data_IF_653025126042
#
_entry.id   IF_653025126042
#
_cell.length_a   1.000
_cell.length_b   1.000
_cell.length_c   1.000
_cell.angle_alpha   90.00
_cell.angle_beta   90.00
_cell.angle_gamma   90.00
#
_symmetry.space_group_name_H-M   'P 1'
#
loop_
_entity.id
_entity.type
_entity.pdbx_description
1 polymer ?
#
# COMPACT_ATOMS: atom_id res chain seq x y z
N UNK A 1 -10.66 -26.24 -75.60
CA UNK A 1 -10.16 -25.25 -74.61
C UNK A 1 -9.97 -26.33 -73.17
N UNK A 2 -9.11 -26.24 -72.84
CA UNK A 2 -8.19 -26.65 -72.04
C UNK A 2 -8.00 -26.09 -70.81
N UNK A 3 -8.81 -26.16 -69.45
CA UNK A 3 -8.59 -25.99 -67.84
C UNK A 3 -7.33 -25.32 -67.81
N UNK A 4 -7.20 -24.62 -66.94
CA UNK A 4 -5.58 -24.07 -66.64
C UNK A 4 -5.55 -24.95 -65.41
N UNK A 5 -4.39 -25.86 -65.34
CA UNK A 5 -4.11 -26.38 -63.94
C UNK A 5 -3.83 -25.44 -63.06
N UNK A 6 -4.85 -25.80 -61.89
CA UNK A 6 -4.53 -25.38 -60.75
C UNK A 6 -2.97 -25.59 -60.57
N UNK A 7 -2.27 -24.44 -60.05
CA UNK A 7 -0.86 -24.75 -59.50
C UNK A 7 -0.70 -24.82 -58.28
N UNK A 8 -0.67 -26.40 -57.92
CA UNK A 8 -0.64 -27.11 -56.49
C UNK A 8 0.07 -25.57 -55.99
N UNK A 9 0.01 -25.25 -55.08
CA UNK A 9 1.35 -24.51 -54.27
C UNK A 9 1.85 -25.50 -53.23
N UNK A 10 3.36 -25.88 -53.44
CA UNK A 10 3.70 -27.07 -53.11
C UNK A 10 4.31 -26.23 -52.04
N UNK A 11 3.56 -26.51 -50.82
CA UNK A 11 3.67 -25.94 -49.30
C UNK A 11 4.52 -27.29 -48.41
N UNK A 12 5.46 -26.69 -47.72
CA UNK A 12 6.34 -27.99 -46.92
C UNK A 12 6.46 -27.47 -45.57
N UNK A 13 6.52 -29.10 -44.86
CA UNK A 13 7.17 -28.26 -43.44
C UNK A 13 8.60 -27.81 -43.09
N UNK A 14 8.39 -26.80 -42.37
CA UNK A 14 9.99 -26.32 -42.38
C UNK A 14 10.18 -25.94 -40.64
N UNK A 15 11.36 -26.86 -39.95
CA UNK A 15 11.41 -26.93 -38.45
C UNK A 15 12.25 -25.75 -38.21
N UNK A 16 12.07 -25.06 -36.58
CA UNK A 16 12.70 -24.03 -36.49
C UNK A 16 12.92 -24.19 -34.91
N UNK A 17 13.89 -23.60 -34.10
CA UNK A 17 14.00 -23.30 -32.68
C UNK A 17 13.99 -22.18 -32.15
N UNK A 18 13.47 -21.90 -31.65
CA UNK A 18 13.30 -20.38 -30.47
C UNK A 18 14.71 -20.29 -29.52
N UNK A 19 14.96 -19.50 -29.51
CA UNK A 19 16.42 -18.89 -28.83
C UNK A 19 16.02 -17.54 -28.17
N UNK A 20 16.62 -17.72 -27.15
CA UNK A 20 16.71 -16.33 -26.26
C UNK A 20 17.79 -15.42 -27.06
N UNK A 21 18.15 -14.59 -26.47
CA UNK A 21 19.16 -13.04 -26.98
C UNK A 21 20.70 -13.90 -26.08
N UNK A 22 20.95 -14.94 -25.26
CA UNK A 22 21.79 -16.19 -25.22
C UNK A 22 21.80 -16.99 -25.82
N UNK A 23 21.22 -17.65 -27.21
CA UNK A 23 21.41 -18.64 -27.46
C UNK A 23 20.45 -19.60 -26.33
N UNK A 24 20.05 -19.76 -25.76
CA UNK A 24 19.13 -20.83 -24.41
C UNK A 24 17.99 -20.86 -25.61
N UNK A 25 17.55 -22.00 -25.56
CA UNK A 25 16.34 -22.58 -26.31
C UNK A 25 15.22 -21.87 -24.99
N UNK A 26 14.23 -21.15 -26.25
CA UNK A 26 12.80 -20.74 -24.98
C UNK A 26 11.99 -21.95 -25.26
N UNK A 27 11.65 -22.84 -26.61
CA UNK A 27 10.91 -24.15 -26.12
C UNK A 27 11.66 -25.03 -27.02
N UNK A 28 11.13 -26.10 -27.04
CA UNK A 28 11.68 -27.19 -27.93
C UNK A 28 11.86 -27.16 -29.44
N UNK A 29 12.21 -27.69 -30.26
CA UNK A 29 11.96 -27.30 -31.79
C UNK A 29 10.54 -27.76 -32.36
N UNK A 30 10.26 -26.97 -32.61
CA UNK A 30 8.96 -27.12 -33.80
C UNK A 30 9.08 -27.27 -34.99
N UNK A 31 7.81 -27.10 -35.73
CA UNK A 31 7.72 -26.69 -37.00
C UNK A 31 6.47 -26.26 -37.66
N UNK A 32 6.25 -25.50 -38.83
CA UNK A 32 5.68 -24.70 -39.36
C UNK A 32 4.55 -26.15 -40.71
N UNK A 33 4.03 -25.92 -40.53
CA UNK A 33 3.52 -27.56 -41.52
C UNK A 33 3.10 -26.63 -43.32
N UNK A 34 2.53 -25.86 -43.15
CA UNK A 34 1.87 -25.15 -44.44
C UNK A 34 2.70 -23.63 -45.16
N UNK A 35 4.04 -24.16 -45.31
CA UNK A 35 4.69 -22.62 -46.03
C UNK A 35 5.22 -23.42 -47.72
N UNK A 36 4.87 -22.14 -48.08
CA UNK A 36 5.05 -21.69 -49.40
C UNK A 36 7.07 -22.16 -49.95
N UNK A 37 6.73 -23.43 -50.61
CA UNK A 37 8.54 -23.29 -51.23
C UNK A 37 9.24 -22.43 -51.54
N UNK A 38 8.42 -21.18 -52.17
CA UNK A 38 8.83 -20.16 -52.34
C UNK A 38 8.82 -18.76 -51.39
N UNK A 39 8.61 -19.63 -50.01
CA UNK A 39 8.65 -18.55 -49.09
C UNK A 39 9.77 -17.61 -48.39
N UNK A 40 9.61 -16.32 -47.93
CA UNK A 40 10.83 -15.62 -47.43
C UNK A 40 10.97 -15.78 -46.36
N UNK A 41 12.05 -15.30 -45.70
CA UNK A 41 12.17 -15.12 -44.40
C UNK A 41 11.25 -14.50 -43.77
N UNK A 42 10.65 -13.08 -44.15
CA UNK A 42 9.50 -12.62 -43.75
C UNK A 42 8.00 -14.04 -43.48
N UNK A 43 8.02 -14.52 -44.29
CA UNK A 43 6.71 -15.57 -44.02
C UNK A 43 7.55 -16.19 -42.86
N UNK A 44 8.32 -16.93 -42.95
CA UNK A 44 8.34 -17.96 -41.91
C UNK A 44 8.20 -16.95 -40.50
N UNK A 45 8.67 -15.31 -40.21
CA UNK A 45 8.61 -14.75 -39.20
C UNK A 45 7.06 -15.03 -38.85
N UNK A 46 6.19 -14.61 -39.63
CA UNK A 46 4.62 -14.51 -39.68
C UNK A 46 4.49 -15.88 -38.95
N UNK A 47 4.58 -17.03 -39.74
CA UNK A 47 3.90 -18.33 -39.11
C UNK A 47 4.51 -18.97 -37.93
N UNK A 48 5.95 -18.75 -37.72
CA UNK A 48 6.65 -18.64 -36.29
C UNK A 48 6.00 -17.76 -35.08
N UNK A 49 5.80 -16.37 -35.60
CA UNK A 49 5.01 -15.61 -34.60
C UNK A 49 3.39 -16.17 -34.47
N UNK A 50 2.84 -16.02 -35.19
CA UNK A 50 1.67 -16.98 -35.29
C UNK A 50 1.27 -18.03 -34.19
N UNK A 51 1.95 -19.00 -34.93
CA UNK A 51 2.08 -20.26 -33.45
C UNK A 51 2.90 -19.76 -32.12
N UNK A 52 3.87 -18.87 -31.91
CA UNK A 52 4.90 -18.81 -30.74
C UNK A 52 4.24 -18.06 -29.70
N UNK A 53 3.50 -17.23 -30.64
CA UNK A 53 2.83 -15.78 -29.97
C UNK A 53 2.67 -15.88 -28.13
N UNK A 54 2.07 -16.86 -27.95
CA UNK A 54 1.64 -16.74 -26.39
C UNK A 54 3.42 -17.32 -25.31
N UNK A 55 4.07 -17.25 -25.93
CA UNK A 55 5.25 -18.09 -25.48
C UNK A 55 6.35 -16.65 -25.59
N UNK A 56 6.03 -16.18 -26.48
CA UNK A 56 6.97 -14.58 -26.82
C UNK A 56 6.55 -13.49 -25.33
N UNK A 57 7.21 -12.39 -25.45
CA UNK A 57 6.93 -11.37 -24.42
C UNK A 57 5.82 -10.64 -24.93
N UNK A 58 4.88 -9.68 -24.24
CA UNK A 58 4.14 -8.83 -24.86
C UNK A 58 3.62 -8.00 -25.77
N UNK A 59 5.12 -7.08 -26.11
CA UNK A 59 5.74 -6.36 -26.91
C UNK A 59 6.55 -6.83 -28.11
N UNK A 60 6.64 -8.09 -28.36
CA UNK A 60 7.16 -8.53 -29.46
C UNK A 60 6.71 -8.70 -30.60
N UNK A 61 6.42 -8.17 -31.82
CA UNK A 61 6.05 -8.47 -32.95
C UNK A 61 6.83 -9.63 -33.92
N UNK A 62 6.36 -10.41 -35.13
CA UNK A 62 6.96 -11.06 -35.95
C UNK A 62 7.71 -10.56 -36.34
N UNK A 63 8.18 -8.90 -36.96
CA UNK A 63 9.57 -8.16 -37.49
C UNK A 63 10.28 -8.18 -36.44
N UNK A 64 9.89 -8.11 -34.94
CA UNK A 64 11.37 -8.28 -34.29
C UNK A 64 11.88 -9.68 -34.25
N UNK A 65 11.67 -10.68 -35.03
CA UNK A 65 12.42 -11.94 -34.76
C UNK A 65 13.45 -11.73 -35.76
N UNK A 66 15.07 -12.25 -35.49
CA UNK A 66 15.73 -12.78 -36.18
C UNK A 66 15.91 -14.56 -36.84
N UNK A 67 16.04 -14.33 -37.89
CA UNK A 67 16.15 -15.85 -38.46
C UNK A 67 17.74 -16.28 -38.67
N UNK A 68 17.78 -17.29 -38.16
CA UNK A 68 19.22 -17.80 -39.05
C UNK A 68 19.30 -19.28 -39.46
N UNK A 69 19.71 -19.47 -40.83
CA UNK A 69 20.16 -21.12 -41.18
C UNK A 69 20.16 -22.18 -40.50
N UNK A 70 21.14 -21.83 -39.40
CA UNK A 70 21.12 -23.42 -38.18
C UNK A 70 21.88 -22.30 -36.82
N UNK A 71 22.21 -23.38 -36.16
CA UNK A 71 22.84 -22.97 -35.03
C UNK A 71 24.53 -22.23 -35.29
N UNK A 72 24.99 -22.82 -36.12
CA UNK A 72 26.26 -22.80 -36.73
C UNK A 72 25.99 -21.13 -36.94
N UNK A 73 25.17 -20.73 -37.63
CA UNK A 73 24.79 -19.54 -38.65
C UNK A 73 24.59 -18.47 -37.26
N UNK A 74 23.98 -18.65 -36.63
CA UNK A 74 23.12 -18.37 -34.95
C UNK A 74 24.85 -17.78 -34.47
N UNK A 75 25.68 -18.71 -34.05
CA UNK A 75 26.66 -18.34 -33.18
C UNK A 75 27.80 -17.47 -34.31
N UNK A 76 27.86 -17.74 -35.28
CA UNK A 76 28.67 -16.75 -36.12
C UNK A 76 27.78 -15.41 -36.23
N UNK A 77 26.61 -15.16 -35.71
CA UNK A 77 25.69 -13.72 -36.40
C UNK A 77 25.49 -13.79 -37.44
N UNK A 78 25.25 -14.66 -38.17
CA UNK A 78 24.82 -14.60 -39.02
C UNK A 78 23.62 -14.92 -40.08
N UNK A 79 22.92 -13.54 -39.64
CA UNK A 79 21.10 -13.63 -40.06
C UNK A 79 20.83 -13.65 -41.42
N UNK A 80 19.47 -14.03 -41.66
CA UNK A 80 18.91 -14.73 -43.18
C UNK A 80 18.65 -12.88 -43.46
N UNK A 81 18.71 -12.14 -44.60
CA UNK A 81 18.05 -11.00 -45.05
C UNK A 81 16.32 -11.34 -45.29
N UNK A 82 15.34 -10.79 -44.96
CA UNK A 82 13.88 -10.86 -45.18
C UNK A 82 13.22 -10.87 -45.94
N UNK A 83 13.99 -10.23 -47.44
CA UNK A 83 13.67 -10.84 -48.51
C UNK A 83 14.16 -12.34 -49.15
N UNK A 84 14.85 -12.89 -48.56
CA UNK A 84 15.84 -13.87 -49.02
C UNK A 84 14.80 -15.38 -48.97
N UNK A 85 15.23 -16.34 -49.96
CA UNK A 85 14.35 -16.99 -50.08
C UNK A 85 14.44 -18.27 -48.75
N UNK A 86 13.77 -18.80 -48.03
CA UNK A 86 13.99 -19.88 -47.06
C UNK A 86 15.14 -20.93 -47.62
N UNK A 87 14.43 -21.59 -49.22
CA UNK A 87 15.49 -22.69 -49.66
C UNK A 87 15.41 -23.80 -48.70
N UNK A 88 16.19 -24.51 -49.18
CA UNK A 88 16.32 -26.15 -48.14
C UNK A 88 16.05 -25.83 -46.86
N UNK A 89 16.88 -24.64 -46.02
CA UNK A 89 16.21 -24.36 -44.66
C UNK A 89 15.59 -25.27 -44.10
N UNK A 90 15.61 -25.94 -42.88
CA UNK A 90 14.60 -25.91 -42.49
C UNK A 90 13.71 -27.58 -42.34
N UNK A 91 15.06 -28.69 -42.93
CA UNK A 91 14.25 -29.58 -43.43
C UNK A 91 13.95 -30.82 -42.97
N UNK A 92 14.83 -30.61 -41.32
CA UNK A 92 14.92 -31.28 -40.60
C UNK A 92 14.65 -30.97 -38.84
N UNK A 93 14.62 -31.57 -37.75
CA UNK A 93 14.82 -30.61 -36.47
C UNK A 93 16.09 -31.13 -36.38
N UNK A 94 17.30 -31.61 -37.32
CA UNK A 94 18.68 -31.74 -36.97
C UNK A 94 19.24 -30.33 -37.64
N UNK A 95 18.50 -29.58 -38.46
CA UNK A 95 18.78 -28.51 -39.29
C UNK A 95 17.74 -27.60 -38.91
N UNK A 96 17.09 -27.58 -38.09
CA UNK A 96 16.11 -26.56 -37.85
C UNK A 96 16.56 -24.82 -37.89
N UNK A 97 15.83 -24.11 -38.10
CA UNK A 97 16.19 -22.71 -38.42
C UNK A 97 16.24 -22.12 -36.67
N UNK A 98 17.52 -21.53 -36.36
CA UNK A 98 17.53 -20.75 -35.15
C UNK A 98 16.59 -19.44 -35.75
N UNK A 99 15.53 -19.04 -34.82
CA UNK A 99 14.65 -18.19 -34.53
C UNK A 99 15.17 -17.34 -33.02
N UNK A 100 15.68 -16.10 -33.28
CA UNK A 100 16.36 -15.37 -32.17
C UNK A 100 15.04 -14.29 -31.78
N UNK A 101 14.67 -14.54 -30.25
CA UNK A 101 13.52 -13.12 -30.08
C UNK A 101 14.52 -12.41 -29.74
N UNK A 102 13.96 -11.46 -29.67
CA UNK A 102 14.81 -10.28 -29.17
C UNK A 102 14.84 -10.16 -28.02
N UNK A 103 16.13 -9.74 -27.03
CA UNK A 103 15.67 -9.29 -25.50
C UNK A 103 15.12 -8.00 -25.62
N UNK A 104 14.50 -7.51 -25.88
CA UNK A 104 13.18 -5.75 -25.75
C UNK A 104 13.71 -5.42 -24.17
N UNK A 105 14.60 -5.43 -24.32
CA UNK A 105 15.08 -4.30 -22.58
C UNK A 105 14.04 -3.89 -22.21
N UNK A 106 13.07 -4.32 -21.50
CA UNK A 106 11.70 -3.84 -20.95
C UNK A 106 12.02 -2.61 -20.26
N UNK A 107 12.02 -1.06 -21.28
CA UNK A 107 12.44 0.02 -20.34
C UNK A 107 11.13 0.03 -19.22
N UNK A 108 10.78 -0.03 -18.58
CA UNK A 108 9.59 0.03 -17.02
C UNK A 108 9.19 1.42 -17.09
N UNK A 109 8.23 1.60 -17.63
CA UNK A 109 7.54 3.40 -17.74
C UNK A 109 6.94 3.11 -15.80
N UNK A 110 8.01 4.21 -15.27
CA UNK A 110 8.16 4.86 -13.95
C UNK A 110 7.86 5.84 -14.24
N UNK A 111 7.08 6.65 -12.42
CA UNK A 111 6.07 7.37 -12.94
C UNK A 111 7.11 8.29 -11.23
N UNK A 112 7.35 9.52 -11.59
CA UNK A 112 8.10 9.96 -10.66
C UNK A 112 7.39 11.02 -9.76
N UNK A 113 6.94 11.35 -8.50
CA UNK A 113 6.91 12.63 -7.29
C UNK A 113 7.66 12.96 -7.27
N UNK A 114 7.45 14.40 -7.86
CA UNK A 114 8.47 15.38 -6.75
C UNK A 114 7.74 16.50 -6.11
N UNK A 115 8.44 16.93 -4.85
CA UNK A 115 7.90 17.53 -4.37
C UNK A 115 8.62 18.28 -2.91
N UNK A 116 8.44 19.51 -2.36
CA UNK A 116 8.65 19.78 -1.07
C UNK A 116 7.60 20.31 0.01
N UNK A 117 8.72 20.28 1.18
CA UNK A 117 7.58 20.63 2.40
C UNK A 117 8.47 21.55 2.70
N UNK A 118 8.06 23.19 2.79
CA UNK A 118 8.27 24.22 3.55
C UNK A 118 8.44 24.20 5.19
N UNK A 119 9.58 24.77 5.51
CA UNK A 119 9.99 24.95 7.14
C UNK A 119 9.59 23.20 7.95
N UNK A 120 9.66 21.97 6.97
CA UNK A 120 9.85 20.78 7.96
C UNK A 120 10.98 20.46 8.69
N UNK A 121 12.01 21.13 8.58
CA UNK A 121 12.83 20.64 9.88
C UNK A 121 12.45 21.03 10.90
N UNK A 122 12.05 22.57 11.13
CA UNK A 122 11.23 23.05 12.58
C UNK A 122 10.62 21.79 13.09
N UNK A 123 9.50 20.91 12.88
CA UNK A 123 8.21 20.25 12.83
C UNK A 123 8.54 18.71 12.54
N UNK A 124 8.35 18.18 14.06
CA UNK A 124 9.02 16.80 14.45
C UNK A 124 8.05 15.97 13.40
N UNK A 125 8.26 14.74 13.41
CA UNK A 125 7.55 13.69 13.06
C UNK A 125 7.64 13.83 11.45
N UNK A 126 7.42 15.35 10.23
CA UNK A 126 6.91 15.41 8.78
C UNK A 126 7.78 14.03 8.30
N UNK A 127 9.35 14.13 8.89
CA UNK A 127 9.94 13.04 7.57
C UNK A 127 9.80 11.59 7.97
N UNK A 128 9.58 11.08 9.18
CA UNK A 128 8.51 9.80 9.37
C UNK A 128 7.13 9.59 8.59
N UNK A 129 6.43 10.38 8.75
CA UNK A 129 5.18 10.52 8.39
C UNK A 129 5.10 10.20 6.55
N UNK A 130 6.25 10.73 6.07
CA UNK A 130 6.79 10.61 4.72
C UNK A 130 7.25 9.21 4.27
N UNK A 131 7.90 8.68 4.97
CA UNK A 131 8.39 7.34 5.02
C UNK A 131 7.37 6.38 5.10
N UNK A 132 6.85 6.79 5.89
CA UNK A 132 5.41 5.72 6.14
C UNK A 132 4.71 5.66 4.74
N UNK A 133 3.99 6.94 4.01
CA UNK A 133 3.32 7.15 3.36
C UNK A 133 4.24 6.28 1.90
N UNK A 134 5.46 6.69 1.39
CA UNK A 134 6.18 5.81 0.86
C UNK A 134 5.76 4.75 0.94
N UNK A 135 5.76 3.97 1.98
CA UNK A 135 6.27 2.57 1.93
C UNK A 135 4.54 1.97 1.73
N UNK A 136 3.68 2.80 2.43
CA UNK A 136 2.34 2.08 2.04
C UNK A 136 1.77 2.47 0.46
N UNK A 137 2.45 3.22 -0.26
CA UNK A 137 2.02 3.50 -1.60
C UNK A 137 3.10 2.76 -2.54
N UNK A 138 4.06 1.78 -2.12
CA UNK A 138 4.62 1.18 -3.00
C UNK A 138 5.87 2.08 -3.35
N UNK A 139 6.21 3.09 -3.05
CA UNK A 139 7.22 3.96 -3.24
C UNK A 139 8.78 3.18 -3.05
N UNK A 140 9.72 3.54 -3.97
CA UNK A 140 11.08 3.28 -4.45
C UNK A 140 11.53 4.53 -4.47
N UNK A 141 13.26 3.94 -4.31
CA UNK A 141 14.10 5.13 -4.47
C UNK A 141 14.58 4.87 -5.33
N UNK A 142 15.36 6.13 -6.46
CA UNK A 142 15.71 6.74 -7.37
C UNK A 142 17.50 6.25 -7.56
N UNK A 143 17.68 4.95 -8.07
CA UNK A 143 19.18 4.64 -8.37
C UNK A 143 19.87 5.85 -8.65
N UNK A 144 19.50 6.24 -9.56
CA UNK A 144 19.96 8.26 -10.19
C UNK A 144 20.78 9.04 -9.06
N UNK A 145 20.11 8.91 -7.88
CA UNK A 145 20.02 9.53 -6.71
C UNK A 145 20.90 8.47 -5.39
N UNK A 146 21.39 7.61 -5.59
CA UNK A 146 22.36 6.95 -4.97
C UNK A 146 23.97 7.87 -5.02
N UNK A 147 24.35 7.92 -3.54
CA UNK A 147 25.75 8.34 -2.91
C UNK A 147 25.91 7.37 -2.97
N UNK A 148 27.20 6.79 -3.01
CA UNK A 148 27.92 5.80 -2.46
C UNK A 148 27.04 4.70 -2.32
N UNK A 149 26.80 4.10 -0.76
CA UNK A 149 25.93 3.32 -0.24
C UNK A 149 24.28 3.92 -0.38
N UNK A 150 24.65 5.11 0.61
CA UNK A 150 22.76 5.81 0.62
C UNK A 150 22.03 6.40 -0.67
N UNK A 151 21.10 5.56 -0.30
CA UNK A 151 19.93 5.78 -1.17
C UNK A 151 19.06 7.27 -0.76
N UNK A 152 18.67 8.26 -1.35
CA UNK A 152 18.29 9.24 -1.11
C UNK A 152 16.73 9.55 -1.59
N UNK A 153 15.86 9.55 -1.03
CA UNK A 153 14.23 10.02 -1.58
C UNK A 153 13.68 10.63 -0.60
N UNK A 154 14.11 11.72 0.62
CA UNK A 154 14.04 12.28 1.50
C UNK A 154 15.15 13.15 1.66
N UNK A 155 15.53 14.63 1.43
CA UNK A 155 16.55 14.92 2.33
C UNK A 155 16.24 16.28 2.40
N UNK A 156 16.73 17.41 3.09
CA UNK A 156 16.85 18.64 3.41
C UNK A 156 17.64 19.72 2.44
N UNK A 157 16.92 20.78 2.29
CA UNK A 157 17.41 22.02 1.32
C UNK A 157 17.36 22.51 2.42
N UNK A 158 17.80 23.59 3.31
CA UNK A 158 18.01 24.45 4.30
C UNK A 158 17.09 23.74 5.33
N UNK A 159 15.83 24.03 5.39
CA UNK A 159 14.35 24.48 6.43
C UNK A 159 13.07 23.66 5.49
N UNK A 160 13.32 23.07 4.17
CA UNK A 160 12.66 22.61 3.16
C UNK A 160 13.10 21.26 3.15
N UNK A 161 11.91 19.93 3.24
CA UNK A 161 12.53 18.78 3.31
C UNK A 161 11.80 18.66 1.38
N UNK A 162 12.80 17.78 0.82
CA UNK A 162 12.49 17.71 -0.53
C UNK A 162 12.36 15.96 -0.46
N UNK A 163 11.27 16.15 -1.70
CA UNK A 163 10.76 14.63 -2.05
C UNK A 163 11.12 14.02 -3.59
N UNK A 164 11.82 13.01 -3.31
CA UNK A 164 11.61 12.03 -4.75
C UNK A 164 11.58 10.63 -5.28
N UNK A 165 10.70 10.30 -5.02
CA UNK A 165 9.94 8.98 -5.24
C UNK A 165 9.32 8.39 -6.46
N UNK A 166 9.69 6.89 -7.01
CA UNK A 166 9.71 6.39 -8.03
C UNK A 166 8.55 5.16 -7.48
N UNK A 167 8.17 5.24 -8.61
CA UNK A 167 6.57 4.10 -8.48
C UNK A 167 6.57 3.71 -10.10
N UNK A 168 5.96 2.37 -10.19
CA UNK A 168 6.31 1.36 -11.11
C UNK A 168 4.61 1.76 -12.07
N UNK A 169 3.43 2.26 -11.11
CA UNK A 169 2.18 2.23 -11.64
C UNK A 169 1.69 3.73 -11.19
N UNK A 170 1.18 4.38 -12.34
CA UNK A 170 0.74 5.87 -12.11
C UNK A 170 -0.20 5.60 -11.16
N UNK A 171 -1.30 4.95 -11.07
CA UNK A 171 -2.03 5.13 -10.12
C UNK A 171 -1.41 5.09 -8.23
N UNK A 172 -0.41 4.60 -7.98
CA UNK A 172 0.00 4.29 -6.91
C UNK A 172 0.90 5.41 -6.69
N UNK A 173 1.12 6.26 -7.34
CA UNK A 173 1.89 7.97 -7.67
C UNK A 173 0.49 8.72 -6.99
N UNK A 174 -0.24 8.69 -7.68
CA UNK A 174 -1.31 9.46 -7.65
C UNK A 174 -2.15 9.67 -6.53
N UNK A 175 -2.24 8.08 -5.36
CA UNK A 175 -2.61 7.92 -4.51
C UNK A 175 -1.55 8.49 -3.26
N UNK A 176 -0.32 8.37 -3.52
CA UNK A 176 0.52 9.07 -2.88
C UNK A 176 0.83 10.36 -2.71
N UNK A 177 0.73 11.14 -3.87
CA UNK A 177 0.36 12.56 -4.14
C UNK A 177 -1.15 13.28 -3.57
N UNK A 178 -1.73 12.33 -3.61
CA UNK A 178 -3.82 12.44 -3.19
C UNK A 178 -3.51 12.48 -1.45
N UNK A 179 -2.96 11.58 -0.75
CA UNK A 179 -2.57 11.31 0.68
C UNK A 179 -2.11 12.56 1.34
N UNK A 180 -0.28 12.61 0.21
CA UNK A 180 0.34 13.78 0.91
C UNK A 180 -0.28 15.18 0.77
N UNK A 181 -0.82 15.47 -0.54
CA UNK A 181 -1.78 16.96 -0.57
C UNK A 181 -3.42 17.12 1.01
N UNK A 182 -3.22 15.91 1.25
CA UNK A 182 -4.50 15.97 2.56
C UNK A 182 -3.75 16.48 3.79
N UNK A 183 -2.44 15.98 4.23
CA UNK A 183 -1.89 15.71 5.31
C UNK A 183 -1.81 17.44 6.18
N UNK A 184 -1.45 18.36 5.05
CA UNK A 184 -2.17 19.81 5.53
C UNK A 184 -3.39 19.99 6.53
N UNK A 185 -3.80 19.38 5.98
CA UNK A 185 -5.37 19.66 6.78
C UNK A 185 -6.34 18.47 7.44
N UNK A 186 -5.37 17.49 7.51
CA UNK A 186 -5.22 16.34 8.54
C UNK A 186 -5.08 16.78 9.94
N UNK A 187 -6.27 17.15 10.88
CA UNK A 187 -6.15 17.10 12.30
C UNK A 187 -5.13 15.74 12.65
N UNK A 188 -4.30 15.75 13.77
CA UNK A 188 -3.20 15.08 14.35
C UNK A 188 -1.85 14.59 13.43
N UNK A 189 -1.62 15.14 11.67
CA UNK A 189 -0.94 14.74 11.03
C UNK A 189 0.42 15.85 11.37
N UNK A 190 1.63 15.43 11.17
CA UNK A 190 2.72 16.23 11.20
C UNK A 190 2.59 17.61 10.36
N UNK A 191 2.21 17.07 9.20
CA UNK A 191 2.18 18.08 8.47
C UNK A 191 1.16 19.27 8.24
N UNK A 192 0.13 19.34 9.98
CA UNK A 192 -0.82 19.94 9.58
C UNK A 192 -0.50 21.38 9.67
N UNK A 193 -0.94 22.12 8.62
CA UNK A 193 -0.51 23.92 8.46
C UNK A 193 0.46 24.02 7.82
N UNK A 194 1.43 22.50 7.25
CA UNK A 194 2.26 23.15 6.41
C UNK A 194 2.41 22.81 4.82
N UNK A 195 2.82 24.07 3.93
CA UNK A 195 2.94 24.20 2.65
C UNK A 195 3.69 22.91 1.93
N UNK A 196 2.92 22.50 0.93
CA UNK A 196 3.07 21.16 0.65
C UNK A 196 3.32 21.56 -0.71
N UNK A 197 3.91 21.25 -2.02
CA UNK A 197 3.66 20.78 -3.15
C UNK A 197 4.44 19.89 -3.55
N UNK A 198 3.80 19.30 -4.52
CA UNK A 198 4.13 18.19 -5.32
C UNK A 198 3.65 17.63 -6.89
N UNK A 199 4.45 17.62 -7.64
CA UNK A 199 4.20 17.05 -9.25
C UNK A 199 4.48 15.48 -9.06
N UNK A 200 3.72 14.71 -10.28
CA UNK A 200 3.75 13.48 -10.70
C UNK A 200 4.23 13.86 -12.27
N UNK A 201 5.39 13.14 -12.43
CA UNK A 201 5.97 13.05 -13.84
C UNK A 201 6.01 11.69 -14.56
N UNK A 202 6.24 10.96 -15.87
CA UNK A 202 6.55 10.19 -16.34
C UNK A 202 8.29 9.85 -16.73
N UNK A 203 8.64 9.16 -16.15
CA UNK A 203 10.12 9.39 -16.34
C UNK A 203 10.10 7.22 -17.05
N UNK A 204 11.75 7.59 -18.02
CA UNK A 204 11.58 6.20 -18.40
C UNK A 204 12.22 5.33 -17.30
N UNK A 205 12.13 4.21 -17.12
CA UNK A 205 12.49 3.37 -16.00
C UNK A 205 14.38 2.67 -16.69
N UNK A 206 14.37 2.62 -15.66
CA UNK A 206 15.98 1.97 -15.40
C UNK A 206 15.95 0.36 -15.22
N UNK A 207 17.42 0.30 -15.83
CA UNK A 207 17.38 -1.61 -15.87
C UNK A 207 17.89 -2.19 -14.58
N UNK A 208 18.12 -1.67 -13.57
CA UNK A 208 18.75 -1.66 -12.30
C UNK A 208 17.44 -1.80 -11.48
N UNK A 209 17.39 -2.98 -10.56
CA UNK A 209 16.13 -3.59 -9.40
C UNK A 209 16.31 -2.36 -8.93
N UNK A 210 14.74 -1.67 -8.58
CA UNK A 210 14.43 -0.39 -7.86
C UNK A 210 14.39 -1.52 -6.18
N UNK A 211 15.26 -0.46 -5.43
CA UNK A 211 15.02 -0.76 -3.90
C UNK A 211 13.92 0.05 -3.26
N UNK A 212 12.76 -0.60 -2.49
CA UNK A 212 11.92 -0.47 -2.30
C UNK A 212 11.33 0.17 -1.32
N UNK A 213 11.43 1.31 -0.65
CA UNK A 213 11.05 2.05 0.51
C UNK A 213 10.50 1.87 1.34
N UNK A 214 10.72 1.72 2.97
CA UNK A 214 10.36 0.77 4.10
C UNK A 214 10.73 2.02 5.06
N UNK A 215 9.97 2.07 5.43
CA UNK A 215 9.70 2.74 7.23
C UNK A 215 10.80 2.55 8.12
N UNK A 216 11.54 1.11 8.11
CA UNK A 216 13.01 1.04 8.74
C UNK A 216 13.85 1.47 8.17
N UNK A 217 13.92 2.36 7.00
CA UNK A 217 14.68 3.12 6.06
C UNK A 217 15.23 4.61 6.82
N UNK A 218 14.31 4.91 7.80
CA UNK A 218 14.24 6.00 8.43
C UNK A 218 15.27 5.80 9.66
N UNK A 219 15.77 6.65 10.03
CA UNK A 219 16.40 6.88 11.05
C UNK A 219 15.95 8.04 12.10
N UNK A 220 15.59 7.58 13.03
CA UNK A 220 15.07 9.20 13.82
C UNK A 220 16.39 9.68 14.87
N UNK A 221 17.59 8.65 14.84
CA UNK A 221 18.60 9.42 15.34
C UNK A 221 19.36 11.23 14.58
N UNK A 222 19.45 10.61 13.40
CA UNK A 222 19.37 11.52 12.11
C UNK A 222 19.31 13.01 12.79
N UNK A 223 20.54 14.02 12.68
CA UNK A 223 20.05 15.03 13.67
C UNK A 223 19.35 16.26 12.20
N UNK A 224 19.05 16.15 11.18
CA UNK A 224 18.31 16.68 10.28
C UNK A 224 16.67 16.28 10.71
N UNK A 225 16.65 14.84 11.10
CA UNK A 225 15.25 14.08 11.20
C UNK A 225 14.49 14.04 12.81
N UNK A 226 14.45 15.44 13.63
CA UNK A 226 13.37 15.10 14.64
C UNK A 226 12.72 14.38 14.68
N UNK A 227 12.87 13.49 15.12
CA UNK A 227 11.88 12.76 15.49
C UNK A 227 11.17 13.03 16.70
N UNK A 228 9.79 12.27 16.29
CA UNK A 228 8.50 12.86 17.17
C UNK A 228 9.03 12.26 18.92
N UNK A 229 9.17 13.33 19.54
CA UNK A 229 9.69 13.67 20.84
C UNK A 229 8.48 14.42 21.16
N UNK A 230 7.13 13.75 21.45
CA UNK A 230 6.03 14.29 22.09
C UNK A 230 6.25 15.50 23.06
N UNK A 231 6.39 16.80 22.77
CA UNK A 231 6.82 17.24 23.70
C UNK A 231 6.25 18.67 23.00
N UNK A 232 4.97 18.96 22.99
CA UNK A 232 4.49 20.62 22.59
C UNK A 232 3.67 20.66 21.32
N UNK A 233 2.18 19.44 21.38
CA UNK A 233 1.04 20.33 20.76
C UNK A 233 0.34 20.84 21.53
N UNK A 234 0.12 21.96 22.25
CA UNK A 234 -1.03 22.42 22.69
C UNK A 234 -2.14 21.77 22.81
N UNK A 235 -1.98 20.91 24.21
CA UNK A 235 -3.40 19.57 24.41
C UNK A 235 -3.96 20.86 25.35
N UNK A 236 -5.09 21.34 24.21
CA UNK A 236 -6.59 21.89 24.66
C UNK A 236 -7.13 20.87 25.43
N UNK A 237 -7.00 19.19 25.08
CA UNK A 237 -7.39 18.38 25.87
C UNK A 237 -6.23 17.39 26.19
N UNK A 238 -5.74 17.43 27.46
CA UNK A 238 -4.40 16.58 27.75
C UNK A 238 -4.57 15.01 27.55
N UNK A 239 -3.96 15.12 26.10
CA UNK A 239 -3.73 13.45 26.06
C UNK A 239 -2.52 12.53 27.10
N UNK A 240 -2.71 11.91 27.89
CA UNK A 240 -1.93 11.59 28.76
C UNK A 240 -1.35 10.08 27.31
N UNK A 241 -0.24 9.81 27.44
CA UNK A 241 0.65 8.22 26.71
C UNK A 241 0.66 7.44 27.81
N UNK A 242 0.39 6.24 27.46
CA UNK A 242 0.84 4.99 28.48
C UNK A 242 1.89 4.18 27.76
N UNK A 243 2.63 4.04 28.42
CA UNK A 243 3.63 2.41 27.78
C UNK A 243 3.11 1.20 27.67
N UNK A 244 3.72 0.55 27.50
CA UNK A 244 3.46 -0.79 27.33
C UNK A 244 3.37 -1.37 28.47
N UNK A 245 3.88 -1.11 29.08
CA UNK A 245 3.96 -2.17 30.52
C UNK A 245 3.23 -1.44 31.22
N UNK A 246 1.96 -0.68 31.19
CA UNK A 246 1.20 0.02 31.92
C UNK A 246 -0.11 -0.91 32.19
N UNK A 247 -0.72 -1.04 33.10
CA UNK A 247 -2.48 -1.38 33.51
C UNK A 247 -3.35 -1.39 32.25
N UNK A 248 -3.56 -0.38 32.31
CA UNK A 248 -4.25 0.35 31.27
C UNK A 248 -4.26 0.12 30.00
N UNK A 249 -2.87 -0.10 29.18
CA UNK A 249 -2.61 -0.69 28.30
C UNK A 249 -2.61 -2.61 27.95
N UNK A 250 -2.74 -2.70 28.80
CA UNK A 250 -2.79 -4.53 28.99
C UNK A 250 -3.82 -4.77 29.44
N UNK A 251 -4.72 -3.83 29.89
CA UNK A 251 -5.97 -4.47 30.45
C UNK A 251 -6.87 -3.75 29.76
N UNK A 252 -7.35 -2.93 29.63
CA UNK A 252 -8.32 -1.58 29.00
C UNK A 252 -7.87 -1.58 27.34
N UNK A 253 -7.15 -1.73 26.50
CA UNK A 253 -7.24 -1.91 25.64
C UNK A 253 -7.91 -2.78 24.51
N UNK A 254 -8.50 -2.00 23.53
CA UNK A 254 -9.48 -2.90 22.40
C UNK A 254 -8.94 -3.21 21.25
N UNK A 255 -7.89 -2.61 21.03
CA UNK A 255 -6.93 -2.70 20.00
C UNK A 255 -5.69 -4.03 19.88
N UNK A 256 -5.72 -4.54 18.34
CA UNK A 256 -4.04 -5.41 18.93
C UNK A 256 -3.17 -5.00 18.96
N UNK A 257 -1.94 -4.80 19.31
CA UNK A 257 -0.42 -4.72 20.08
C UNK A 257 0.52 -4.29 18.97
N UNK A 258 0.06 -5.05 17.55
CA UNK A 258 0.92 -4.17 16.45
C UNK A 258 0.28 -2.83 15.51
N UNK A 259 -0.57 -2.29 16.76
CA UNK A 259 -0.84 -1.13 16.34
C UNK A 259 0.10 0.19 17.19
N UNK A 260 0.40 -0.73 17.97
CA UNK A 260 1.11 0.18 19.12
C UNK A 260 2.41 -0.09 18.67
N UNK A 261 3.06 -1.32 18.97
CA UNK A 261 4.56 -1.31 19.28
C UNK A 261 5.29 -1.90 17.77
N UNK A 262 6.18 -1.89 17.53
CA UNK A 262 7.39 -1.15 19.02
C UNK A 262 7.56 0.44 18.32
N UNK A 263 7.30 1.09 18.16
CA UNK A 263 7.36 2.52 18.02
C UNK A 263 6.27 3.47 18.40
N UNK A 264 5.10 2.86 18.54
CA UNK A 264 3.61 4.25 18.85
C UNK A 264 3.31 3.60 20.55
N UNK A 265 2.83 4.52 20.67
CA UNK A 265 2.06 4.59 22.27
C UNK A 265 0.76 4.57 22.29
N UNK A 266 -0.13 4.44 22.97
CA UNK A 266 -1.31 4.34 22.97
C UNK A 266 -1.87 5.53 24.64
N UNK A 267 -2.65 5.97 23.89
CA UNK A 267 -3.15 7.30 24.35
C UNK A 267 -4.26 6.74 25.49
N UNK A 268 -3.93 7.28 26.71
CA UNK A 268 -5.18 7.38 27.78
C UNK A 268 -6.62 8.34 27.33
N UNK A 269 -7.78 7.46 26.58
CA UNK A 269 -8.59 8.71 26.13
C UNK A 269 -9.52 8.34 27.38
N UNK A 270 -10.22 9.83 27.75
CA UNK A 270 -11.22 9.48 28.80
C UNK A 270 -12.88 8.86 28.43
N UNK A 271 -13.66 8.62 28.87
CA UNK A 271 -15.00 8.37 28.38
C UNK A 271 -15.83 9.18 29.04
N UNK A 272 -15.60 9.74 30.09
CA UNK A 272 -16.50 10.89 30.45
C UNK A 272 -15.20 11.67 30.40
N UNK A 273 -15.30 12.82 29.67
CA UNK A 273 -14.30 14.03 29.05
C UNK A 273 -13.89 14.64 29.80
N UNK A 274 -12.85 15.28 30.43
CA UNK A 274 -11.99 16.15 31.42
C UNK A 274 -12.49 17.63 31.36
N UNK A 275 -12.79 18.08 30.14
CA UNK A 275 -13.77 19.57 29.86
C UNK A 275 -15.04 18.77 30.47
N UNK A 276 -15.83 17.63 30.77
CA UNK A 276 -16.78 17.61 31.28
C UNK A 276 -16.73 17.50 33.15
N UNK A 277 -15.70 16.61 33.27
CA UNK A 277 -15.59 16.90 34.42
C UNK A 277 -14.66 18.55 35.47
N UNK A 278 -14.50 19.10 34.33
CA UNK A 278 -13.86 20.70 34.51
C UNK A 278 -15.37 21.44 34.64
N UNK A 279 -16.43 21.05 34.08
CA UNK A 279 -17.67 21.89 33.47
C UNK A 279 -18.61 21.93 34.81
N UNK A 280 -18.86 20.60 35.06
CA UNK A 280 -19.55 19.80 36.26
C UNK A 280 -18.93 19.12 37.07
N UNK A 281 -17.89 19.76 38.00
CA UNK A 281 -17.13 19.31 38.99
C UNK A 281 -17.82 18.57 39.94
N UNK A 282 -19.14 19.27 40.45
CA UNK A 282 -20.00 18.40 41.49
C UNK A 282 -20.56 17.05 40.75
N UNK A 283 -20.60 16.36 39.83
CA UNK A 283 -20.85 15.32 39.26
C UNK A 283 -19.66 14.33 38.70
N UNK A 284 -19.05 15.41 38.03
CA UNK A 284 -18.29 14.29 36.97
C UNK A 284 -16.73 14.42 37.54
N UNK A 285 -16.27 15.19 38.57
CA UNK A 285 -14.96 15.31 38.72
C UNK A 285 -14.35 14.36 39.46
N UNK A 286 -14.75 13.21 39.63
CA UNK A 286 -14.55 11.86 40.46
C UNK A 286 -14.09 10.88 39.83
N UNK A 287 -14.30 11.02 38.55
CA UNK A 287 -13.85 10.19 37.40
C UNK A 287 -12.74 10.49 36.55
N UNK A 288 -11.97 12.02 36.93
CA UNK A 288 -11.10 12.50 36.29
C UNK A 288 -9.78 11.91 36.52
N UNK A 289 -9.33 11.50 37.70
CA UNK A 289 -8.42 10.92 37.72
C UNK A 289 -8.80 8.91 38.12
N UNK A 290 -9.87 8.58 37.64
CA UNK A 290 -10.05 7.41 37.57
C UNK A 290 -9.43 6.47 36.62
N UNK A 291 -8.93 5.16 36.79
CA UNK A 291 -8.56 4.89 36.09
C UNK A 291 -9.54 4.05 35.15
N UNK A 292 -10.66 3.58 36.08
CA UNK A 292 -11.89 2.93 35.09
C UNK A 292 -12.89 3.62 34.28
N UNK A 293 -12.45 5.22 34.25
CA UNK A 293 -12.71 5.94 33.29
C UNK A 293 -11.70 6.66 31.91
N UNK A 294 -11.03 4.94 32.34
CA UNK A 294 -10.00 5.38 30.90
C UNK A 294 -10.10 4.00 29.78
N UNK A 295 -9.89 4.42 28.61
CA UNK A 295 -9.77 2.90 27.46
C UNK A 295 -7.71 3.48 27.32
N UNK A 296 -7.69 2.47 26.64
CA UNK A 296 -5.99 2.77 26.08
C UNK A 296 -5.90 2.48 24.43
N UNK A 297 -5.95 3.25 24.03
CA UNK A 297 -6.67 3.51 22.48
C UNK A 297 -5.49 4.20 21.23
N UNK A 298 -5.40 3.83 19.88
CA UNK A 298 -4.16 4.33 19.39
C UNK A 298 -4.31 5.64 19.20
N UNK A 299 -4.01 6.59 18.35
CA UNK A 299 -4.20 7.99 18.04
C UNK A 299 -5.41 7.73 17.27
N UNK A 300 -5.12 6.93 16.23
CA UNK A 300 -6.18 6.92 14.97
C UNK A 300 -7.99 6.53 16.04
N UNK A 301 -7.44 5.19 16.02
CA UNK A 301 -9.07 4.86 16.99
C UNK A 301 -9.05 5.83 17.86
N UNK A 302 -8.16 7.07 18.94
CA UNK A 302 -8.90 7.33 19.47
C UNK A 302 -9.92 9.06 19.22
N UNK A 303 -8.86 9.06 18.02
CA UNK A 303 -9.41 10.41 16.98
C UNK A 303 -10.88 9.74 16.28
N UNK A 304 -11.05 8.70 16.10
CA UNK A 304 -12.44 7.66 15.37
C UNK A 304 -13.34 7.98 16.47
N UNK A 305 -12.97 7.73 17.77
CA UNK A 305 -13.77 7.59 18.72
C UNK A 305 -14.03 9.05 19.43
N UNK A 306 -13.26 9.72 19.22
CA UNK A 306 -13.82 11.51 19.75
C UNK A 306 -13.90 12.49 18.32
N UNK A 307 -14.36 12.28 17.26
CA UNK A 307 -14.48 12.96 16.18
C UNK A 307 -13.48 14.03 16.09
N UNK A 308 -12.50 13.70 16.66
CA UNK A 308 -10.73 14.57 16.01
C UNK A 308 -10.45 14.00 14.81
N UNK A 309 -10.86 12.69 13.74
CA UNK A 309 -9.96 12.73 13.04
C UNK A 309 -11.43 13.02 11.48
N UNK A 310 -12.00 13.36 11.83
CA UNK A 310 -13.92 13.37 10.73
C UNK A 310 -14.71 14.27 11.65
N UNK A 311 -15.68 15.20 10.74
CA UNK A 311 -16.27 15.44 11.12
C UNK A 311 -17.32 15.07 12.28
N UNK A 312 -17.77 14.32 12.57
CA UNK A 312 -18.72 13.61 13.33
C UNK A 312 -17.22 11.88 13.85
N UNK A 313 -17.58 11.42 15.10
CA UNK A 313 -17.12 10.27 15.63
C UNK A 313 -17.74 9.05 14.58
N UNK A 314 -16.33 8.15 14.45
CA UNK A 314 -17.00 7.18 13.15
C UNK A 314 -17.16 5.92 14.07
N UNK A 315 -16.65 6.26 15.41
CA UNK A 315 -16.80 4.70 16.34
C UNK A 315 -17.52 4.80 17.65
N UNK A 316 -18.32 4.10 18.19
CA UNK A 316 -19.60 4.51 19.28
C UNK A 316 -19.09 2.88 20.19
N UNK A 317 -18.91 3.27 21.15
CA UNK A 317 -18.84 1.80 22.02
C UNK A 317 -19.99 1.86 23.19
N UNK A 318 -20.62 0.62 23.22
CA UNK A 318 -21.43 0.29 24.53
C UNK A 318 -20.74 -0.50 25.21
N UNK A 319 -21.15 -0.55 26.84
CA UNK A 319 -20.47 -1.71 27.52
C UNK A 319 -21.80 -3.12 27.20
N UNK A 320 -21.10 -4.29 27.85
CA UNK A 320 -21.61 -5.43 27.33
C UNK A 320 -21.83 -6.32 28.93
N UNK A 321 -22.13 -7.52 29.25
CA UNK A 321 -22.16 -8.26 29.93
C UNK A 321 -20.84 -8.27 31.08
N UNK A 322 -20.67 -8.18 32.22
CA UNK A 322 -19.68 -8.40 33.20
C UNK A 322 -19.43 -9.33 33.58
N UNK A 323 -18.37 -10.42 33.46
CA UNK A 323 -18.13 -11.36 34.56
C UNK A 323 -18.27 -11.41 35.95
N UNK A 324 -18.97 -12.23 36.66
CA UNK A 324 -19.44 -12.34 37.57
C UNK A 324 -18.32 -12.56 39.09
N UNK A 325 -17.32 -13.03 38.41
CA UNK A 325 -15.99 -13.24 39.27
C UNK A 325 -15.12 -12.10 38.62
N UNK A 326 -13.88 -12.31 39.43
CA UNK A 326 -12.71 -11.46 38.85
C UNK A 326 -11.91 -12.60 38.21
N UNK A 327 -11.52 -12.11 36.59
CA UNK A 327 -10.93 -12.99 35.76
C UNK A 327 -9.10 -12.46 35.46
N UNK A 328 -8.90 -11.78 35.97
CA UNK A 328 -7.28 -11.52 36.36
C UNK A 328 -6.69 -10.27 37.46
N UNK A 329 -6.29 -11.08 38.36
CA UNK A 329 -5.86 -10.29 39.58
C UNK A 329 -7.25 -9.54 40.49
N UNK A 330 -7.20 -8.54 40.66
CA UNK A 330 -8.61 -7.73 41.06
C UNK A 330 -9.05 -7.35 39.80
N UNK A 331 -9.79 -7.23 38.67
CA UNK A 331 -10.08 -7.20 37.55
C UNK A 331 -11.36 -7.84 37.45
N UNK A 332 -12.26 -7.25 36.96
CA UNK A 332 -13.40 -7.85 36.38
C UNK A 332 -13.49 -7.66 34.73
N UNK A 333 -13.64 -8.79 33.80
CA UNK A 333 -14.31 -9.05 32.71
C UNK A 333 -15.43 -8.19 32.01
N UNK A 334 -15.29 -6.84 31.01
CA UNK A 334 -16.54 -6.45 30.84
C UNK A 334 -16.38 -6.23 29.24
N UNK A 335 -17.63 -6.84 28.64
CA UNK A 335 -17.39 -6.97 27.39
C UNK A 335 -18.08 -5.47 26.40
N UNK A 336 -17.69 -5.77 25.49
CA UNK A 336 -17.88 -4.09 24.63
C UNK A 336 -18.30 -4.25 23.62
N UNK A 337 -18.90 -3.58 23.09
CA UNK A 337 -19.58 -3.67 21.79
C UNK A 337 -18.98 -2.20 20.81
N UNK A 338 -18.24 -2.80 19.94
CA UNK A 338 -17.99 -1.33 19.38
C UNK A 338 -18.46 -1.55 18.17
N UNK A 339 -19.41 -0.11 17.96
CA UNK A 339 -20.12 -0.05 16.51
C UNK A 339 -19.67 1.19 15.85
N UNK A 340 -19.49 1.15 14.15
CA UNK A 340 -19.09 2.32 13.49
C UNK A 340 -20.58 2.32 12.56
N UNK A 341 -20.26 4.00 12.45
CA UNK A 341 -21.09 4.75 11.89
C UNK A 341 -21.99 4.77 10.69
N UNK A 342 -21.02 3.51 9.46
CA UNK A 342 -21.71 3.18 8.48
C UNK A 342 -20.53 1.80 8.02
N UNK A 343 -21.03 1.09 6.65
CA UNK A 343 -20.45 0.21 6.05
C UNK A 343 -19.26 0.38 6.00
N UNK A 344 -18.18 1.59 5.85
CA UNK A 344 -17.57 2.12 4.96
C UNK A 344 -16.31 2.04 6.08
N UNK A 345 -16.62 2.46 7.24
CA UNK A 345 -15.85 2.46 8.15
C UNK A 345 -15.48 0.70 8.73
N UNK A 346 -15.77 -0.07 8.36
CA UNK A 346 -15.81 -1.61 9.16
C UNK A 346 -14.20 -1.82 9.05
N UNK A 347 -13.77 -1.95 7.93
CA UNK A 347 -12.14 -2.65 7.36
C UNK A 347 -11.10 -1.62 8.37
N UNK A 348 -11.86 -0.43 8.62
CA UNK A 348 -10.68 0.89 9.57
C UNK A 348 -10.60 0.36 10.61
N UNK A 349 -11.49 0.35 11.29
CA UNK A 349 -11.77 0.00 12.95
C UNK A 349 -12.00 -1.42 13.23
N UNK A 350 -12.78 -2.40 12.12
CA UNK A 350 -12.85 -4.09 12.56
C UNK A 350 -11.18 -4.47 12.57
N UNK A 351 -10.75 -4.19 11.68
CA UNK A 351 -9.63 -4.78 11.45
C UNK A 351 -8.59 -4.51 12.67
N UNK A 352 -8.30 -3.64 13.45
CA UNK A 352 -7.49 -3.01 14.85
C UNK A 352 -7.91 -3.64 15.78
N UNK A 353 -9.14 -4.19 16.21
CA UNK A 353 -9.59 -4.79 17.06
C UNK A 353 -8.86 -6.21 17.84
N UNK A 354 -8.61 -6.41 19.13
CA UNK A 354 -7.48 -7.43 19.48
C UNK A 354 -8.16 -8.81 19.26
N UNK A 355 -6.84 -9.78 19.49
CA UNK A 355 -7.72 -11.10 19.55
C UNK A 355 -8.78 -11.79 20.57
N UNK A 356 -9.41 -12.36 20.09
CA UNK A 356 -10.89 -12.78 20.69
C UNK A 356 -11.96 -11.55 20.80
N UNK A 357 -11.90 -10.67 19.78
CA UNK A 357 -13.12 -10.14 18.96
C UNK A 357 -13.84 -11.16 18.43
N UNK A 358 -15.21 -10.75 18.03
CA UNK A 358 -16.19 -11.55 17.67
C UNK A 358 -17.17 -10.73 16.75
N UNK A 359 -17.83 -11.00 15.83
CA UNK A 359 -18.88 -10.65 14.73
C UNK A 359 -20.03 -10.33 15.37
N UNK A 360 -20.81 -9.82 15.88
CA UNK A 360 -22.39 -10.14 15.93
C UNK A 360 -23.36 -10.20 14.85
N UNK A 361 -24.59 -10.07 15.00
CA UNK A 361 -25.52 -10.57 14.53
C UNK A 361 -26.05 -9.19 13.75
N UNK A 362 -25.28 -7.90 13.85
CA UNK A 362 -25.44 -6.91 13.25
C UNK A 362 -23.98 -6.52 12.71
N UNK A 363 -23.93 -6.47 11.35
CA UNK A 363 -22.78 -5.97 10.85
C UNK A 363 -21.41 -5.05 10.61
N UNK A 364 -22.78 -4.21 11.64
CA UNK A 364 -22.01 -2.64 11.47
C UNK A 364 -21.46 -2.27 13.37
N UNK A 365 -21.30 -3.72 13.77
CA UNK A 365 -21.06 -4.67 15.09
C UNK A 365 -20.04 -4.94 15.53
N UNK A 366 -19.15 -5.08 16.13
CA UNK A 366 -17.86 -6.40 16.67
C UNK A 366 -17.96 -6.37 17.87
N UNK A 367 -17.57 -7.47 19.02
CA UNK A 367 -17.72 -7.48 20.08
C UNK A 367 -16.64 -7.84 20.65
N UNK A 368 -15.86 -7.18 21.25
CA UNK A 368 -14.60 -6.97 22.47
C UNK A 368 -14.59 -7.11 23.67
N UNK A 369 -13.70 -7.15 24.81
CA UNK A 369 -13.73 -7.21 25.48
C UNK A 369 -12.70 -6.55 26.88
N UNK A 370 -12.52 -5.57 27.74
CA UNK A 370 -11.88 -4.87 28.82
C UNK A 370 -11.02 -5.72 30.09
N UNK A 371 -10.41 -5.39 31.10
CA UNK A 371 -10.41 -6.21 32.37
C UNK A 371 -10.51 -4.56 33.51
N UNK A 372 -11.37 -4.46 34.02
CA UNK A 372 -11.39 -2.98 34.66
C UNK A 372 -11.30 -3.54 36.23
N UNK A 373 -10.84 -2.91 37.21
CA UNK A 373 -10.94 -3.00 39.01
C UNK A 373 -12.68 -2.74 39.13
N UNK A 374 -12.63 -1.89 38.78
CA UNK A 374 -14.65 -1.07 39.15
C UNK A 374 -15.68 -1.49 37.62
N UNK A 375 -15.71 -2.25 37.53
CA UNK A 375 -17.04 -2.77 36.31
C UNK A 375 -17.99 -1.79 36.60
N UNK A 376 -18.51 -1.03 37.57
CA UNK A 376 -20.10 -0.21 37.54
C UNK A 376 -19.54 0.97 37.04
N UNK A 377 -18.11 1.26 37.90
CA UNK A 377 -17.72 2.82 37.05
C UNK A 377 -17.34 2.91 35.82
N UNK A 378 -16.81 2.05 35.34
CA UNK A 378 -16.52 1.45 33.71
C UNK A 378 -17.84 1.91 33.26
N UNK A 379 -18.37 1.06 33.24
CA UNK A 379 -19.87 0.39 31.97
C UNK A 379 -20.16 2.14 32.43
N UNK A 380 -20.79 2.85 33.09
CA UNK A 380 -21.47 3.60 33.82
C UNK A 380 -20.34 5.13 32.97
N UNK A 381 -18.92 5.34 32.72
CA UNK A 381 -18.60 6.37 31.87
C UNK A 381 -18.68 5.80 30.65
N UNK A 382 -18.42 4.77 30.39
CA UNK A 382 -18.55 4.55 29.04
C UNK A 382 -20.00 4.56 28.29
N UNK A 383 -21.23 4.25 28.67
CA UNK A 383 -22.45 4.58 28.65
C UNK A 383 -22.43 6.25 28.34
N UNK A 384 -22.09 7.24 29.27
CA UNK A 384 -22.16 8.68 29.46
C UNK A 384 -21.28 9.03 27.81
N UNK A 385 -20.32 8.15 27.81
CA UNK A 385 -19.41 8.67 26.10
C UNK A 385 -20.76 8.31 25.00
N UNK A 386 -21.07 7.12 25.19
CA UNK A 386 -21.75 6.68 24.01
C UNK A 386 -23.33 7.73 23.84
N UNK A 387 -23.82 8.01 25.02
CA UNK A 387 -24.76 9.05 24.44
C UNK A 387 -24.24 10.46 23.51
N UNK A 388 -23.12 10.59 24.58
CA UNK A 388 -22.82 12.14 23.96
C UNK A 388 -22.34 11.76 22.57
N UNK A 389 -21.64 10.29 22.24
CA UNK A 389 -21.52 10.30 20.59
C UNK A 389 -22.49 9.86 19.54
N UNK A 390 -23.80 9.26 20.15
CA UNK A 390 -25.02 9.02 19.60
C UNK A 390 -26.11 10.22 19.55
N UNK A 391 -25.78 11.21 20.13
CA UNK A 391 -26.29 12.80 19.79
C UNK A 391 -25.83 13.17 18.61
N UNK A 392 -24.06 12.95 18.52
CA UNK A 392 -23.24 13.60 17.60
C UNK A 392 -23.64 13.20 16.39
N UNK A 393 -24.23 11.52 16.16
CA UNK A 393 -24.65 10.76 14.94
C UNK A 393 -26.06 10.91 14.69
N UNK A 394 -26.62 11.50 15.51
CA UNK A 394 -27.88 12.15 14.79
C UNK A 394 -28.45 13.75 14.75
N UNK A 395 -27.46 14.62 14.88
CA UNK A 395 -27.32 15.77 14.24
C UNK A 395 -26.83 15.46 13.34
N UNK A 396 -25.49 14.49 13.09
CA UNK A 396 -25.03 14.64 11.80
C UNK A 396 -26.03 14.40 11.24
N UNK A 397 -26.66 12.76 11.17
CA UNK A 397 -27.56 12.60 9.97
C UNK A 397 -28.71 13.11 9.76
N UNK A 398 -29.25 14.00 10.69
CA UNK A 398 -30.37 14.91 10.59
C UNK A 398 -29.93 15.98 9.46
N UNK A 399 -28.52 16.24 9.41
CA UNK A 399 -28.08 17.68 8.89
C UNK A 399 -27.96 17.22 7.25
N UNK A 400 -27.35 16.05 6.98
CA UNK A 400 -27.38 14.97 5.50
C UNK A 400 -29.18 15.52 5.29
N UNK A 401 -29.00 15.94 3.55
CA UNK A 401 -30.79 16.37 3.01
C UNK A 401 -30.41 15.32 2.45
N UNK A 402 -32.02 14.48 2.76
CA UNK A 402 -32.40 13.12 1.44
C UNK A 402 -32.64 13.80 0.64
N UNK A 403 -31.40 13.48 -0.30
CA UNK A 403 -31.13 13.38 -1.70
C UNK A 403 -32.55 12.45 -2.36
N UNK A 404 -33.19 12.96 -3.17
CA UNK A 404 -34.54 13.12 -4.38
C UNK A 404 -33.24 12.56 -5.57
#
# INVERSE_FOLDING_TARGET
>A
MGLPREIDAMTREVWFQLVDGEGKAVTSADRVKELDDEAKVVDLRDAVFSKVSRALPANVIAADLTVFANRAAYDAKQALEEDSPIGSFGGSKKDALTVQVPKKEQRSVLWLVRGSIVNALSTKGVRCRLYRLAGTYLGYYDPARRTGDKDSALWYEDKTLCIHILFETKENALRFDNALQEEPVTLGSPLNGQEVTTSVAQVEGVQTELKRIYLIHYDPQESESPQDTMSSISLTSSVSILDASTDEFRYQRIEHERYFLPYGNAESCHLVSRKQSRDHKREFAKYDRDTNNRLALSREMDGFYDGLSYDVPIVNMIPGSVEQNRSIGNRYKVEVFVKVLDAQCKDRVFSRLKEGATQTDDPLVMKTFVHVEDPETFCFCMRWKHDDNDECWKNFLSMTPAAD
#
